data_IF_893108255370
#
_entry.id   IF_893108255370
#
_cell.length_a   1.000
_cell.length_b   1.000
_cell.length_c   1.000
_cell.angle_alpha   90.00
_cell.angle_beta   90.00
_cell.angle_gamma   90.00
#
_symmetry.space_group_name_H-M   'P 1'
#
loop_
_entity.id
_entity.type
_entity.pdbx_description
1 polymer ?
#
# COMPACT_ATOMS: atom_id res chain seq x y z
N UNK A 1 30.41 -8.02 -26.97
CA UNK A 1 28.97 -9.15 -27.02
C UNK A 1 28.29 -8.87 -26.27
N UNK A 2 27.12 -9.31 -25.88
CA UNK A 2 25.71 -8.89 -24.94
C UNK A 2 25.25 -10.46 -25.51
N UNK A 3 25.01 -10.55 -23.75
CA UNK A 3 24.19 -11.97 -23.69
C UNK A 3 22.87 -11.29 -22.72
N UNK A 4 21.62 -11.40 -22.90
CA UNK A 4 20.92 -11.16 -22.24
C UNK A 4 20.29 -12.76 -21.95
N UNK A 5 20.39 -13.25 -20.63
CA UNK A 5 19.57 -14.16 -20.09
C UNK A 5 17.58 -13.70 -19.75
N UNK A 6 16.72 -14.11 -20.15
CA UNK A 6 15.57 -13.63 -19.99
C UNK A 6 14.49 -15.17 -19.79
N UNK A 7 13.33 -14.59 -18.52
CA UNK A 7 12.32 -15.23 -18.95
C UNK A 7 11.32 -14.96 -19.55
N UNK A 8 10.44 -13.70 -20.27
CA UNK A 8 9.85 -13.31 -20.07
C UNK A 8 10.32 -11.61 -21.06
N UNK A 9 10.05 -10.85 -21.54
CA UNK A 9 9.87 -9.37 -21.65
C UNK A 9 8.91 -8.79 -21.78
N UNK A 10 8.65 -7.91 -20.16
CA UNK A 10 7.61 -7.22 -20.06
C UNK A 10 7.23 -5.74 -20.70
N UNK A 11 7.14 -5.65 -22.52
CA UNK A 11 6.91 -4.45 -22.71
C UNK A 11 5.79 -3.89 -22.86
N UNK A 12 5.18 -3.90 -21.74
CA UNK A 12 3.67 -3.06 -21.58
C UNK A 12 3.73 -1.68 -22.32
N UNK A 13 4.39 -1.29 -23.28
CA UNK A 13 3.44 0.02 -24.40
C UNK A 13 3.75 0.09 -25.82
N UNK A 14 3.56 0.07 -26.76
CA UNK A 14 3.87 0.40 -28.14
C UNK A 14 5.07 1.01 -28.49
N UNK A 15 6.04 1.68 -27.79
CA UNK A 15 6.81 2.85 -27.30
C UNK A 15 7.96 1.48 -26.74
N UNK A 16 7.73 0.90 -25.54
CA UNK A 16 9.01 0.04 -25.19
C UNK A 16 8.44 -1.35 -26.18
N UNK A 17 7.76 -1.91 -27.20
CA UNK A 17 7.73 -3.10 -27.83
C UNK A 17 8.89 -2.38 -29.29
N UNK A 18 8.57 -1.20 -29.82
CA UNK A 18 9.33 -0.67 -30.66
C UNK A 18 10.83 -0.38 -30.48
N UNK A 19 10.82 -0.15 -28.90
CA UNK A 19 12.67 0.24 -28.61
C UNK A 19 13.20 -1.17 -28.56
N UNK A 20 12.66 -2.00 -27.89
CA UNK A 20 13.00 -3.90 -27.78
C UNK A 20 13.26 -4.09 -29.71
N UNK A 21 12.02 -3.94 -30.03
CA UNK A 21 11.90 -4.65 -32.28
C UNK A 21 13.74 -4.18 -32.36
N UNK A 22 14.05 -2.56 -32.30
CA UNK A 22 15.10 -2.08 -32.66
C UNK A 22 16.45 -2.43 -32.07
N UNK A 23 16.30 -2.78 -30.70
CA UNK A 23 17.97 -3.00 -29.99
C UNK A 23 17.67 -4.55 -29.86
N UNK A 24 16.77 -5.55 -30.36
CA UNK A 24 16.85 -6.76 -30.24
C UNK A 24 18.47 -7.47 -31.04
N UNK A 25 18.59 -6.52 -31.98
CA UNK A 25 19.71 -7.20 -33.05
C UNK A 25 21.08 -6.68 -32.14
N UNK A 26 21.22 -5.92 -31.49
CA UNK A 26 22.67 -5.63 -30.69
C UNK A 26 22.69 -6.86 -29.38
N UNK A 27 22.10 -7.73 -29.57
CA UNK A 27 21.73 -8.85 -28.28
C UNK A 27 21.67 -10.21 -28.66
N UNK A 28 21.91 -11.19 -28.22
CA UNK A 28 22.06 -12.46 -28.10
C UNK A 28 21.05 -12.71 -26.73
N UNK A 29 19.88 -13.13 -27.00
CA UNK A 29 18.83 -13.30 -26.31
C UNK A 29 18.69 -14.95 -26.02
N UNK A 30 18.84 -15.38 -24.67
CA UNK A 30 18.67 -16.21 -24.09
C UNK A 30 17.44 -16.59 -23.35
N UNK A 31 16.29 -17.45 -23.83
CA UNK A 31 15.29 -18.03 -22.50
C UNK A 31 15.80 -19.04 -21.34
N UNK A 32 15.67 -19.10 -20.45
CA UNK A 32 15.52 -19.94 -19.48
C UNK A 32 14.26 -20.66 -19.06
N UNK A 33 14.11 -21.19 -18.07
CA UNK A 33 13.45 -21.64 -17.62
C UNK A 33 13.38 -21.60 -15.86
N UNK A 34 12.67 -20.59 -15.02
CA UNK A 34 12.45 -20.79 -13.34
C UNK A 34 12.68 -22.23 -12.98
N UNK A 35 12.05 -23.41 -13.49
CA UNK A 35 12.86 -24.83 -12.96
C UNK A 35 14.22 -24.75 -13.50
N UNK A 36 14.94 -24.46 -14.32
CA UNK A 36 16.09 -24.81 -14.75
C UNK A 36 17.09 -23.33 -14.58
N UNK A 37 17.50 -22.44 -13.76
CA UNK A 37 18.06 -21.24 -13.61
C UNK A 37 19.83 -21.61 -14.11
N UNK A 38 19.99 -20.31 -15.17
CA UNK A 38 21.56 -20.39 -14.95
C UNK A 38 22.41 -20.62 -14.16
N UNK A 39 23.29 -21.85 -14.35
CA UNK A 39 23.92 -21.93 -13.60
C UNK A 39 25.97 -21.04 -13.86
N UNK A 40 26.31 -20.53 -12.57
CA UNK A 40 27.27 -19.25 -12.87
C UNK A 40 28.48 -20.10 -12.01
N UNK A 41 29.69 -20.11 -12.68
CA UNK A 41 30.86 -20.43 -11.80
C UNK A 41 32.14 -19.83 -12.31
N UNK A 42 32.47 -19.54 -10.92
CA UNK A 42 33.65 -18.38 -11.08
C UNK A 42 34.85 -19.14 -11.86
N UNK A 43 35.80 -18.89 -12.86
CA UNK A 43 36.42 -19.40 -13.08
C UNK A 43 38.00 -18.87 -12.68
N UNK A 44 38.11 -17.22 -12.60
CA UNK A 44 39.18 -16.92 -11.75
C UNK A 44 38.52 -15.76 -11.40
N UNK A 45 39.43 -14.94 -10.67
CA UNK A 45 39.20 -14.09 -9.49
C UNK A 45 40.48 -12.38 -10.45
N UNK A 46 41.15 -12.78 -11.20
CA UNK A 46 42.25 -11.82 -11.23
C UNK A 46 42.95 -12.34 -13.09
N UNK A 47 42.59 -11.37 -14.21
CA UNK A 47 40.91 -11.27 -14.56
C UNK A 47 39.96 -11.78 -14.15
N UNK A 48 38.99 -11.02 -13.79
CA UNK A 48 37.66 -12.09 -13.57
C UNK A 48 37.09 -12.70 -14.77
N UNK A 49 36.45 -14.07 -14.50
CA UNK A 49 36.08 -14.83 -15.61
C UNK A 49 35.01 -15.71 -14.75
N UNK A 50 33.86 -15.47 -15.92
CA UNK A 50 32.85 -16.36 -15.03
C UNK A 50 32.25 -17.42 -16.34
N UNK A 51 32.38 -18.50 -16.16
CA UNK A 51 31.66 -19.91 -16.99
C UNK A 51 29.84 -19.98 -16.91
N UNK A 52 29.33 -19.75 -17.80
CA UNK A 52 27.52 -19.84 -17.74
C UNK A 52 27.21 -21.14 -18.15
N UNK A 53 26.50 -22.15 -17.68
CA UNK A 53 25.69 -22.92 -18.09
C UNK A 53 24.05 -22.71 -18.23
N UNK A 54 23.24 -22.54 -19.57
CA UNK A 54 21.84 -22.09 -19.55
C UNK A 54 21.59 -23.45 -20.69
N UNK A 55 20.23 -23.97 -19.80
CA UNK A 55 18.95 -24.69 -20.96
C UNK A 55 18.62 -23.61 -21.57
N UNK A 56 18.88 -23.31 -22.55
CA UNK A 56 17.86 -22.09 -23.70
C UNK A 56 16.85 -23.15 -24.08
N UNK A 57 15.62 -22.75 -23.64
CA UNK A 57 14.18 -23.15 -23.98
C UNK A 57 13.59 -22.59 -25.10
N UNK A 58 14.34 -21.92 -26.43
CA UNK A 58 13.80 -21.88 -27.64
C UNK A 58 14.60 -22.69 -28.39
N UNK A 59 16.09 -22.92 -28.38
CA UNK A 59 16.93 -23.97 -28.86
C UNK A 59 16.74 -25.28 -28.50
N UNK A 60 16.15 -25.57 -27.31
CA UNK A 60 16.12 -26.85 -25.96
C UNK A 60 17.44 -27.53 -26.40
N UNK A 61 17.90 -26.36 -26.56
CA UNK A 61 19.83 -26.94 -26.02
C UNK A 61 20.73 -26.40 -24.52
N UNK A 62 21.86 -26.93 -24.35
CA UNK A 62 22.34 -26.77 -23.32
C UNK A 62 23.63 -25.50 -23.99
N UNK A 63 23.63 -24.40 -23.75
CA UNK A 63 24.49 -23.24 -24.11
C UNK A 63 25.18 -22.73 -23.02
N UNK A 64 26.73 -23.12 -23.34
CA UNK A 64 27.92 -22.86 -22.36
C UNK A 64 28.80 -21.58 -23.14
N UNK A 65 29.04 -20.48 -22.07
CA UNK A 65 29.94 -19.53 -22.34
C UNK A 65 30.54 -19.07 -21.45
N UNK A 66 31.74 -18.07 -21.71
CA UNK A 66 32.19 -17.46 -20.88
C UNK A 66 32.50 -15.51 -20.87
N UNK A 67 32.10 -15.36 -19.98
CA UNK A 67 32.46 -13.70 -20.03
C UNK A 67 32.65 -13.30 -18.85
N UNK A 68 33.22 -12.22 -18.81
CA UNK A 68 34.62 -11.18 -18.38
C UNK A 68 33.52 -10.05 -17.18
N UNK A 69 31.76 -10.20 -17.26
CA UNK A 69 30.88 -9.47 -16.66
C UNK A 69 29.48 -9.38 -16.27
N UNK A 70 29.20 -9.46 -15.08
CA UNK A 70 27.71 -10.01 -14.95
C UNK A 70 27.41 -8.62 -13.90
N UNK A 71 25.90 -8.45 -15.38
CA UNK A 71 25.06 -7.66 -14.60
C UNK A 71 23.85 -8.19 -13.96
N UNK A 72 23.41 -8.08 -12.96
CA UNK A 72 22.26 -8.49 -12.67
C UNK A 72 21.15 -7.26 -12.41
N UNK A 73 19.64 -7.62 -12.72
CA UNK A 73 18.82 -6.91 -12.69
C UNK A 73 18.21 -6.76 -11.46
N UNK A 74 18.31 -7.12 -10.58
CA UNK A 74 17.47 -7.19 -9.22
C UNK A 74 16.02 -6.40 -9.37
N UNK A 75 15.02 -7.04 -8.55
CA UNK A 75 13.94 -6.25 -8.38
C UNK A 75 13.34 -5.40 -7.33
N UNK A 76 12.52 -4.37 -7.80
CA UNK A 76 12.43 -3.41 -6.95
C UNK A 76 12.21 -3.55 -5.56
N UNK A 77 12.08 -3.23 -3.93
CA UNK A 77 11.57 -3.44 -3.14
C UNK A 77 11.38 -1.97 -2.29
N UNK A 78 10.25 -2.27 -1.41
CA UNK A 78 9.88 -1.04 -0.94
C UNK A 78 11.19 -0.16 -0.05
N UNK A 79 11.00 0.82 0.50
CA UNK A 79 12.35 1.67 0.96
C UNK A 79 12.20 0.96 3.21
N UNK A 80 13.58 0.96 3.04
CA UNK A 80 13.05 0.26 4.62
C UNK A 80 12.35 1.00 5.89
N UNK A 81 12.60 2.31 5.55
CA UNK A 81 11.45 2.95 6.51
C UNK A 81 9.75 3.09 6.17
N UNK A 82 9.43 2.05 5.06
CA UNK A 82 8.00 2.59 4.78
C UNK A 82 7.25 1.73 5.87
N UNK A 83 7.39 0.87 6.62
CA UNK A 83 6.31 0.35 7.60
C UNK A 83 6.22 1.76 8.38
N UNK A 84 7.26 1.97 9.14
CA UNK A 84 7.47 3.31 10.29
C UNK A 84 6.45 4.23 10.02
N UNK A 85 6.48 4.73 7.94
CA UNK A 85 5.86 5.88 8.00
C UNK A 85 4.20 5.47 7.18
N UNK A 86 4.24 4.16 7.45
CA UNK A 86 2.37 3.48 7.01
C UNK A 86 1.87 3.53 8.46
N UNK A 87 2.75 3.58 9.60
CA UNK A 87 2.18 3.40 11.39
C UNK A 87 1.97 4.96 11.66
N UNK A 88 3.27 6.09 11.14
CA UNK A 88 2.33 7.23 11.74
C UNK A 88 1.85 7.58 10.35
N UNK A 89 1.48 7.45 9.36
CA UNK A 89 0.81 7.89 8.39
C UNK A 89 -1.10 6.97 8.54
N UNK A 90 -1.13 6.07 9.55
CA UNK A 90 -2.07 5.17 9.71
C UNK A 90 -2.89 4.72 8.50
N UNK A 91 -2.13 4.42 6.94
CA UNK A 91 -2.65 3.93 5.60
C UNK A 91 -1.77 2.55 5.68
N UNK A 92 -2.25 1.42 5.38
CA UNK A 92 -2.73 0.03 4.69
C UNK A 92 -1.21 -0.09 4.55
N UNK A 93 -0.59 -1.16 4.19
CA UNK A 93 0.80 -1.72 3.27
C UNK A 93 0.31 -3.15 2.57
N UNK A 94 0.16 -3.42 1.09
CA UNK A 94 -0.10 -4.78 0.26
C UNK A 94 0.92 -5.18 0.69
N UNK A 95 0.63 -6.80 0.47
CA UNK A 95 1.74 -8.20 0.86
C UNK A 95 3.03 -8.09 0.17
N UNK A 96 3.20 -7.23 -0.16
CA UNK A 96 4.53 -6.38 -1.17
C UNK A 96 5.13 -5.61 -0.13
N UNK A 97 4.78 -4.91 0.71
CA UNK A 97 5.43 -4.19 1.66
C UNK A 97 5.27 -3.02 0.70
N UNK A 98 4.71 -2.17 -0.05
CA UNK A 98 4.33 -1.58 -0.64
C UNK A 98 2.86 -0.48 -0.11
N UNK A 99 2.71 0.69 -0.42
CA UNK A 99 1.32 1.49 0.18
C UNK A 99 0.41 0.90 -1.12
N UNK A 100 -0.92 0.70 -0.21
CA UNK A 100 -2.08 -0.35 -0.61
C UNK A 100 -3.35 1.06 -1.15
N UNK A 101 -3.50 1.13 -2.46
CA UNK A 101 -4.78 2.31 -2.46
C UNK A 101 -6.37 1.95 -2.02
N UNK A 102 -6.88 3.07 -2.27
CA UNK A 102 -8.39 3.27 -1.83
C UNK A 102 -9.36 2.24 -2.68
N UNK A 103 -8.97 2.04 -3.76
CA UNK A 103 -9.37 0.93 -5.17
C UNK A 103 -8.82 1.60 -6.78
N UNK A 104 -8.54 0.24 -6.88
CA UNK A 104 -7.44 0.33 -8.29
C UNK A 104 -8.10 1.29 -9.18
N UNK A 105 -8.87 1.24 -9.24
CA UNK A 105 -10.01 2.17 -10.33
C UNK A 105 -10.46 2.79 -10.38
N UNK A 106 -11.53 3.33 -9.17
CA UNK A 106 -11.83 4.45 -8.58
C UNK A 106 -11.45 5.82 -8.37
N UNK A 107 -10.22 5.10 -7.36
CA UNK A 107 -9.57 5.91 -6.45
C UNK A 107 -7.91 5.57 -6.26
N UNK A 108 -7.16 5.18 -7.48
CA UNK A 108 -5.84 4.64 -7.69
C UNK A 108 -4.33 5.25 -6.80
N UNK A 109 -5.32 6.61 -6.49
CA UNK A 109 -3.72 7.48 -6.28
C UNK A 109 -4.24 8.14 -4.56
N UNK A 110 -5.29 7.41 -4.21
CA UNK A 110 -5.82 7.51 -2.95
C UNK A 110 -5.86 6.62 -1.66
N UNK A 111 -5.49 6.83 -0.61
CA UNK A 111 -5.73 5.83 0.73
C UNK A 111 -7.04 6.45 1.13
N UNK A 112 -7.89 4.76 1.83
CA UNK A 112 -8.88 5.17 2.62
C UNK A 112 -8.87 5.91 3.74
N UNK A 113 -7.52 6.14 4.11
CA UNK A 113 -7.56 7.49 5.01
C UNK A 113 -8.01 8.76 4.35
N UNK A 114 -8.84 9.78 4.27
CA UNK A 114 -8.86 10.84 3.73
C UNK A 114 -8.12 11.87 4.25
N UNK A 115 -7.42 12.81 2.82
CA UNK A 115 -7.02 13.89 2.86
C UNK A 115 -5.24 13.45 2.49
N UNK A 116 -4.77 11.64 2.63
CA UNK A 116 -3.31 11.57 2.04
C UNK A 116 -3.72 10.62 1.02
N UNK A 117 -2.80 10.87 0.01
CA UNK A 117 -2.66 10.54 -0.84
C UNK A 117 -1.54 9.40 -1.73
N UNK A 118 -1.49 8.84 -2.93
CA UNK A 118 -0.57 8.06 -2.89
C UNK A 118 -0.08 8.65 -4.40
N UNK A 119 1.80 8.25 -4.54
CA UNK A 119 2.29 8.67 -6.00
C UNK A 119 3.52 7.69 -6.02
N UNK A 120 3.78 7.46 -7.01
CA UNK A 120 5.14 7.14 -7.63
C UNK A 120 5.43 5.64 -7.25
N UNK A 121 7.38 5.59 -6.71
CA UNK A 121 7.53 3.99 -6.61
C UNK A 121 7.00 3.50 -5.29
N UNK A 122 6.61 4.47 -3.84
CA UNK A 122 6.00 4.21 -2.66
C UNK A 122 5.28 2.92 -3.11
N UNK A 123 3.79 3.06 -3.89
CA UNK A 123 2.68 2.66 -4.48
C UNK A 123 3.00 1.10 -4.68
N UNK A 124 3.85 0.96 -5.81
CA UNK A 124 4.73 -0.55 -6.24
C UNK A 124 5.71 -0.03 -7.67
N UNK A 125 6.76 -1.34 -7.95
CA UNK A 125 7.78 -0.66 -9.04
C UNK A 125 6.73 -0.13 -10.33
N UNK A 126 6.96 0.74 -10.99
CA UNK A 126 6.57 1.90 -12.44
C UNK A 126 7.79 2.53 -13.05
N UNK A 127 7.14 2.64 -14.15
CA UNK A 127 7.89 3.91 -14.52
C UNK A 127 7.93 5.26 -14.75
N UNK A 128 8.90 5.91 -14.84
CA UNK A 128 9.12 7.55 -14.16
C UNK A 128 7.95 8.02 -15.27
N UNK A 129 7.35 7.98 -16.26
CA UNK A 129 6.06 8.51 -17.02
C UNK A 129 4.72 8.56 -15.64
N UNK A 130 4.27 7.06 -15.22
CA UNK A 130 4.08 6.72 -14.92
C UNK A 130 3.83 7.33 -13.20
N UNK A 131 4.97 7.38 -12.69
CA UNK A 131 5.03 8.52 -11.16
C UNK A 131 4.87 9.31 -11.64
N UNK A 132 4.98 10.22 -12.54
CA UNK A 132 4.66 11.22 -13.20
C UNK A 132 3.31 11.82 -13.33
N UNK A 133 2.51 10.81 -13.50
CA UNK A 133 1.27 11.22 -14.20
C UNK A 133 0.62 10.85 -12.33
N UNK A 134 1.11 9.38 -11.56
CA UNK A 134 0.41 9.70 -10.65
C UNK A 134 0.63 10.53 -9.75
N UNK A 135 1.91 11.29 -9.54
CA UNK A 135 1.86 12.43 -9.04
C UNK A 135 0.73 13.44 -9.45
N UNK A 136 0.90 13.80 -10.74
CA UNK A 136 -0.24 15.00 -11.22
C UNK A 136 -1.84 14.88 -10.39
N UNK A 137 -1.68 13.31 -10.54
CA UNK A 137 -3.11 12.75 -10.27
C UNK A 137 -3.43 13.07 -8.28
N UNK A 138 -2.26 12.74 -7.81
CA UNK A 138 -2.30 12.81 -6.55
C UNK A 138 -2.20 14.11 -6.01
N UNK A 139 -1.69 15.37 -6.42
CA UNK A 139 -1.62 16.86 -6.42
C UNK A 139 -3.32 17.04 -6.97
N UNK A 140 -3.79 16.92 -8.17
CA UNK A 140 -5.35 16.91 -8.12
C UNK A 140 -6.22 16.93 -7.06
N UNK A 141 -5.91 15.60 -7.08
CA UNK A 141 -6.87 14.99 -5.44
C UNK A 141 -6.83 16.15 -4.50
N UNK A 142 -5.34 16.33 -3.71
CA UNK A 142 -5.05 17.19 -2.97
C UNK A 142 -5.25 18.51 -3.24
N UNK A 143 -5.59 19.10 -4.08
CA UNK A 143 -5.83 20.72 -4.70
C UNK A 143 -7.43 20.38 -4.22
N UNK A 144 -8.14 19.57 -4.46
CA UNK A 144 -9.48 19.57 -4.43
C UNK A 144 -10.03 19.99 -2.69
N UNK A 145 -9.21 19.23 -1.91
CA UNK A 145 -9.31 19.50 -0.86
C UNK A 145 -8.83 20.79 -0.26
N UNK A 146 -7.58 21.60 -0.81
CA UNK A 146 -7.48 22.72 -0.83
C UNK A 146 -7.94 23.63 -0.96
N UNK A 147 -8.87 23.48 -1.87
CA UNK A 147 -9.32 24.66 -2.92
C UNK A 147 -11.08 24.33 -2.40
N UNK A 148 -11.16 23.91 -1.33
CA UNK A 148 -12.51 24.03 -0.76
C UNK A 148 -12.67 24.85 0.51
N UNK A 149 -13.72 25.46 0.58
CA UNK A 149 -13.67 26.16 1.90
C UNK A 149 -14.13 25.37 3.04
N UNK A 150 -15.40 23.96 2.64
CA UNK A 150 -15.59 23.39 3.93
C UNK A 150 -15.23 21.92 3.14
N UNK A 151 -15.26 20.79 3.94
CA UNK A 151 -15.08 19.55 3.84
C UNK A 151 -15.99 18.84 4.61
N UNK A 152 -16.98 18.11 4.38
CA UNK A 152 -18.02 17.25 4.95
C UNK A 152 -17.13 16.03 5.73
N UNK A 153 -17.36 16.27 7.18
CA UNK A 153 -16.89 15.36 7.45
C UNK A 153 -17.53 13.55 7.86
N UNK A 154 -17.53 13.17 7.87
CA UNK A 154 -17.90 11.72 8.02
C UNK A 154 -18.98 12.04 9.47
N UNK A 155 -20.57 11.68 9.79
CA UNK A 155 -21.14 11.59 10.33
C UNK A 155 -21.07 10.37 11.45
N UNK A 156 -20.06 9.32 11.38
CA UNK A 156 -19.95 8.08 11.93
C UNK A 156 -19.36 8.50 13.06
N UNK A 157 -19.60 9.42 13.99
CA UNK A 157 -18.69 9.57 15.06
C UNK A 157 -19.47 9.21 16.40
N UNK A 158 -18.39 9.56 17.25
CA UNK A 158 -19.17 9.09 18.84
C UNK A 158 -19.64 10.19 19.97
N UNK A 159 -20.46 9.99 20.57
CA UNK A 159 -21.14 11.06 21.65
C UNK A 159 -21.40 10.25 22.76
N UNK A 160 -21.31 11.56 24.11
CA UNK A 160 -21.51 10.73 25.05
C UNK A 160 -22.19 11.56 26.11
N UNK A 161 -23.30 10.73 26.52
CA UNK A 161 -24.55 11.57 27.05
C UNK A 161 -24.07 11.60 28.75
N UNK A 162 -23.58 13.04 28.91
CA UNK A 162 -23.16 13.49 30.50
C UNK A 162 -24.22 13.53 31.40
N UNK A 163 -25.42 13.05 31.40
CA UNK A 163 -25.97 12.25 32.67
C UNK A 163 -25.75 11.27 32.84
N UNK A 164 -25.42 10.20 32.16
CA UNK A 164 -25.02 8.64 32.57
C UNK A 164 -23.70 8.29 32.64
N UNK A 165 -22.74 9.29 32.07
CA UNK A 165 -21.24 9.36 31.99
C UNK A 165 -21.11 9.57 34.38
N UNK A 166 -20.15 8.56 34.52
CA UNK A 166 -19.44 8.61 35.72
C UNK A 166 -18.29 8.67 35.87
N UNK A 167 -17.70 9.21 34.17
CA UNK A 167 -16.51 9.68 34.36
C UNK A 167 -15.22 8.49 34.60
N UNK A 168 -15.01 7.59 34.42
CA UNK A 168 -14.45 6.28 34.83
C UNK A 168 -12.72 6.66 34.07
N UNK A 169 -12.74 7.64 33.18
CA UNK A 169 -11.64 8.15 32.12
C UNK A 169 -11.39 6.73 31.20
N UNK A 170 -11.59 5.32 31.14
CA UNK A 170 -11.47 4.52 30.25
C UNK A 170 -11.68 4.60 28.86
N UNK A 171 -12.96 5.55 28.26
CA UNK A 171 -12.76 5.52 27.26
C UNK A 171 -11.38 6.65 26.64
N UNK A 172 -11.04 7.70 27.54
CA UNK A 172 -9.75 8.37 27.00
C UNK A 172 -8.05 7.64 26.55
N UNK A 173 -8.35 6.56 27.47
CA UNK A 173 -6.99 5.93 27.11
C UNK A 173 -7.26 5.36 25.92
N UNK A 174 -8.03 4.61 25.67
CA UNK A 174 -8.80 3.45 24.47
C UNK A 174 -8.72 3.88 23.43
N UNK A 175 -8.46 5.76 23.61
CA UNK A 175 -9.04 6.45 21.83
C UNK A 175 -7.67 6.44 20.65
N UNK A 176 -7.45 5.66 20.10
CA UNK A 176 -6.24 5.60 19.11
C UNK A 176 -6.22 6.94 18.21
N UNK A 177 -6.99 7.77 18.57
CA UNK A 177 -6.88 9.06 17.76
C UNK A 177 -7.38 10.49 18.57
N UNK A 178 -6.89 9.90 20.03
CA UNK A 178 -6.69 11.18 20.74
C UNK A 178 -8.17 12.21 20.66
N UNK A 179 -8.90 11.54 20.27
CA UNK A 179 -10.67 11.99 20.29
C UNK A 179 -11.04 12.74 21.49
N UNK A 180 -10.88 11.69 22.14
CA UNK A 180 -12.04 12.34 24.05
C UNK A 180 -10.65 12.78 25.01
N UNK A 181 -11.43 13.54 25.56
CA UNK A 181 -10.51 14.74 26.54
C UNK A 181 -11.73 14.77 27.61
N UNK A 182 -10.80 15.69 28.51
CA UNK A 182 -11.80 16.31 29.87
C UNK A 182 -11.89 17.55 29.73
N UNK A 183 -13.70 17.95 29.77
CA UNK A 183 -13.85 19.68 29.82
C UNK A 183 -13.67 20.45 31.52
N UNK A 184 -14.02 21.58 31.42
CA UNK A 184 -13.71 22.21 32.26
C UNK A 184 -14.02 21.75 33.68
N UNK A 185 -15.30 21.02 33.45
CA UNK A 185 -16.10 20.72 34.62
C UNK A 185 -15.91 19.09 34.92
N UNK A 186 -14.74 18.95 34.34
CA UNK A 186 -14.34 17.20 34.42
C UNK A 186 -15.33 15.89 33.37
N UNK A 187 -16.11 17.01 32.91
CA UNK A 187 -16.82 16.01 32.09
C UNK A 187 -16.03 14.99 30.76
N UNK A 188 -16.38 14.50 30.14
CA UNK A 188 -15.77 13.62 29.21
C UNK A 188 -16.86 14.09 28.11
N UNK A 189 -15.57 14.58 26.83
CA UNK A 189 -16.01 14.98 25.71
C UNK A 189 -15.10 14.76 24.66
N UNK A 190 -16.02 14.18 23.68
CA UNK A 190 -15.64 13.85 22.10
C UNK A 190 -15.45 15.09 21.46
N UNK A 191 -13.80 15.08 20.82
CA UNK A 191 -13.76 15.93 19.61
C UNK A 191 -14.59 15.15 18.31
N UNK A 192 -15.47 15.66 17.83
CA UNK A 192 -16.03 15.01 16.77
C UNK A 192 -15.33 15.32 15.41
N UNK A 193 -14.16 15.88 15.20
CA UNK A 193 -13.65 16.20 14.20
C UNK A 193 -12.11 14.75 14.06
N UNK A 194 -11.68 14.53 15.52
CA UNK A 194 -11.04 13.93 15.27
C UNK A 194 -11.58 12.27 15.36
N UNK A 195 -12.56 12.12 16.00
CA UNK A 195 -13.31 11.12 15.88
C UNK A 195 -13.39 10.25 14.65
N UNK A 196 -12.90 8.90 14.30
CA UNK A 196 -12.57 7.91 13.44
C UNK A 196 -13.94 7.22 13.03
N UNK A 197 -15.24 7.14 14.77
CA UNK A 197 -16.28 6.25 14.31
C UNK A 197 -15.91 4.53 14.75
N UNK A 198 -14.59 4.74 15.43
CA UNK A 198 -14.34 3.20 15.84
C UNK A 198 -14.88 2.12 16.51
N UNK A 199 -16.11 2.93 17.20
CA UNK A 199 -16.87 1.90 18.43
C UNK A 199 -16.02 1.74 19.28
N UNK A 200 -14.74 1.69 19.64
CA UNK A 200 -14.04 1.22 21.24
C UNK A 200 -14.41 1.73 22.14
N UNK A 201 -14.89 3.17 21.96
CA UNK A 201 -15.30 3.69 23.34
C UNK A 201 -16.83 3.36 23.73
N UNK A 202 -17.56 3.01 22.80
CA UNK A 202 -18.53 2.53 22.87
C UNK A 202 -18.91 1.07 23.66
N UNK A 203 -17.99 0.43 22.83
CA UNK A 203 -18.63 -1.08 23.31
C UNK A 203 -17.69 -1.29 24.58
N UNK A 204 -16.67 -0.08 25.34
CA UNK A 204 -15.94 -0.41 26.69
C UNK A 204 -16.50 0.28 27.76
N UNK A 205 -17.29 1.27 27.64
CA UNK A 205 -18.44 2.21 28.07
C UNK A 205 -18.92 0.89 29.37
N UNK A 206 -18.66 1.03 30.75
CA UNK A 206 -19.26 -0.25 31.00
C UNK A 206 -20.67 0.56 31.90
N UNK A 207 -20.96 1.84 31.77
CA UNK A 207 -22.51 2.69 31.56
C UNK A 207 -23.24 2.84 30.69
N UNK A 208 -22.45 2.17 29.41
CA UNK A 208 -23.79 2.04 28.27
C UNK A 208 -23.37 3.68 27.82
N UNK A 209 -22.88 5.20 28.10
CA UNK A 209 -22.92 6.32 28.12
C UNK A 209 -22.34 6.88 26.79
N UNK A 210 -21.68 6.29 25.82
CA UNK A 210 -20.80 6.60 24.74
C UNK A 210 -22.01 5.95 23.93
N UNK A 211 -22.23 6.78 22.55
CA UNK A 211 -22.95 5.71 21.45
C UNK A 211 -22.14 6.46 20.30
N UNK A 212 -22.16 5.36 19.38
CA UNK A 212 -21.25 5.83 18.00
C UNK A 212 -22.83 5.84 17.01
N UNK A 213 -23.08 6.93 16.51
CA UNK A 213 -23.99 7.30 15.40
C UNK A 213 -23.65 6.27 14.37
N UNK A 214 -25.05 5.86 13.20
CA UNK A 214 -25.15 4.67 13.04
C UNK A 214 -24.67 3.21 13.29
N UNK A 215 -24.35 2.97 14.44
CA UNK A 215 -24.14 1.51 14.90
C UNK A 215 -24.29 2.06 16.58
N UNK A 216 -25.44 2.58 17.15
CA UNK A 216 -26.06 2.45 18.24
C UNK A 216 -26.60 1.04 19.13
N UNK A 217 -26.22 0.73 20.00
CA UNK A 217 -26.78 -0.74 20.49
C UNK A 217 -28.13 -1.10 19.72
N UNK A 218 -29.25 -0.05 20.14
CA UNK A 218 -30.57 -0.34 19.96
C UNK A 218 -30.54 -0.89 18.04
N UNK A 219 -29.57 -0.47 17.17
CA UNK A 219 -29.32 -0.69 15.87
C UNK A 219 -29.06 -2.11 15.57
N UNK A 220 -27.63 -2.01 16.48
CA UNK A 220 -27.01 -3.86 16.33
C UNK A 220 -28.35 -4.75 16.83
N UNK A 221 -28.82 -4.35 18.33
CA UNK A 221 -29.34 -5.84 18.52
C UNK A 221 -30.68 -5.84 17.60
N UNK A 222 -31.30 -4.73 16.59
CA UNK A 222 -32.15 -4.72 16.07
C UNK A 222 -31.60 -5.96 14.83
N UNK A 223 -30.49 -5.85 14.62
CA UNK A 223 -30.15 -6.40 13.78
C UNK A 223 -29.62 -7.99 13.97
N UNK A 224 -29.56 -8.15 15.59
CA UNK A 224 -28.80 -9.47 15.82
C UNK A 224 -30.73 -10.17 15.60
N UNK A 225 -31.36 -9.64 16.46
CA UNK A 225 -32.72 -10.19 16.60
C UNK A 225 -33.38 -10.72 15.75
N UNK A 226 -33.15 -9.57 14.26
CA UNK A 226 -33.67 -10.31 13.48
C UNK A 226 -33.44 -11.66 12.57
N UNK A 227 -32.02 -11.26 12.87
CA UNK A 227 -31.16 -12.83 12.72
C UNK A 227 -30.84 -13.74 12.93
N UNK A 228 -31.37 -14.10 14.71
CA UNK A 228 -31.62 -14.81 15.59
C UNK A 228 -33.12 -15.42 15.43
N UNK A 229 -34.01 -15.13 14.67
CA UNK A 229 -35.03 -15.73 14.88
C UNK A 229 -36.08 -15.26 16.29
N UNK A 230 -35.74 -14.22 16.88
CA UNK A 230 -36.95 -14.19 17.94
C UNK A 230 -37.84 -12.99 17.24
#
# INVERSE_FOLDING_TARGET
>A
EVIILYRDFQMAKKEFEEYFYDRRKNAILLRYDIDKPPEVTQLSNKPERYKFNVFDTNLQDEINFETDLIIITPPMIPSDNLEELAKMLKVPLDNHGFFLEAHPKLRPVDFATEGIFLCGYAHWPKHIQESITQANGAAGRASRFLSSKEIAASGLVAEVNSEVCVGCKVCIKLCPYNAISKNEEDKVVINKLLCKGCGVCSASCPENAIIVHHFTFEQILSEIIVFGGE
#
